data_IF_230907690291
#
_entry.id   IF_230907690291
#
_cell.length_a   1.000
_cell.length_b   1.000
_cell.length_c   1.000
_cell.angle_alpha   90.00
_cell.angle_beta   90.00
_cell.angle_gamma   90.00
#
_symmetry.space_group_name_H-M   'P 1'
#
loop_
_entity.id
_entity.type
_entity.pdbx_description
1 polymer ?
#
# COMPACT_ATOMS: atom_id res chain seq x y z
N UNK A 1 8.55 32.67 -2.80
CA UNK A 1 8.52 32.07 -4.24
C UNK A 1 7.47 33.31 -4.86
N UNK A 2 8.69 33.13 -6.12
CA UNK A 2 7.91 34.22 -6.98
C UNK A 2 7.18 33.59 -8.35
N UNK A 3 6.24 34.95 -8.28
CA UNK A 3 4.78 34.60 -9.37
C UNK A 3 5.81 34.91 -10.85
N UNK A 4 5.25 33.73 -11.40
CA UNK A 4 5.46 33.68 -12.87
C UNK A 4 4.51 34.93 -13.58
N UNK A 5 4.70 35.96 -15.23
CA UNK A 5 4.21 36.53 -15.68
C UNK A 5 2.54 36.48 -15.70
N UNK A 6 2.42 35.91 -16.02
CA UNK A 6 0.81 35.16 -16.13
C UNK A 6 0.33 34.89 -14.76
N UNK A 7 0.95 34.17 -13.58
CA UNK A 7 0.33 35.11 -12.58
C UNK A 7 0.32 35.62 -11.95
N UNK A 8 1.50 36.73 -12.15
CA UNK A 8 1.10 38.47 -11.63
C UNK A 8 0.39 39.19 -11.89
N UNK A 9 0.13 38.68 -13.73
CA UNK A 9 -1.47 39.27 -14.39
C UNK A 9 -2.86 38.70 -13.14
N UNK A 10 -2.76 37.59 -13.24
CA UNK A 10 -4.08 36.89 -12.78
C UNK A 10 -4.22 37.58 -11.41
N UNK A 11 -3.14 37.80 -10.52
CA UNK A 11 -2.73 38.74 -8.97
C UNK A 11 -3.59 39.39 -9.30
N UNK A 12 -3.27 40.52 -10.14
CA UNK A 12 -3.67 42.12 -10.28
C UNK A 12 -5.05 42.31 -10.61
N UNK A 13 -5.62 41.36 -11.78
CA UNK A 13 -6.93 40.97 -11.96
C UNK A 13 -7.67 40.82 -10.88
N UNK A 14 -7.19 39.90 -10.28
CA UNK A 14 -8.29 39.76 -8.55
C UNK A 14 -7.82 40.85 -7.57
N UNK A 15 -6.70 41.53 -7.42
CA UNK A 15 -6.42 42.67 -7.02
C UNK A 15 -8.01 43.47 -7.10
N UNK A 16 -7.33 44.27 -8.24
CA UNK A 16 -8.59 45.28 -9.17
C UNK A 16 -10.04 44.45 -8.67
N UNK A 17 -10.66 43.23 -9.06
CA UNK A 17 -11.82 42.91 -8.53
C UNK A 17 -12.09 43.12 -7.06
N UNK A 18 -10.85 42.79 -6.23
CA UNK A 18 -10.99 43.00 -4.64
C UNK A 18 -11.40 44.40 -4.31
N UNK A 19 -10.58 45.20 -4.75
CA UNK A 19 -10.51 46.78 -4.95
C UNK A 19 -11.79 47.36 -4.68
N UNK A 20 -12.55 46.82 -6.11
CA UNK A 20 -14.31 47.35 -6.48
C UNK A 20 -14.92 46.79 -5.51
N UNK A 21 -15.04 45.38 -5.12
CA UNK A 21 -16.05 44.47 -4.19
C UNK A 21 -15.87 45.54 -3.09
N UNK A 22 -14.40 46.20 -2.32
CA UNK A 22 -14.57 46.67 -1.29
C UNK A 22 -14.95 47.78 -1.30
N UNK A 23 -14.97 48.88 -2.07
CA UNK A 23 -16.05 50.20 -2.67
C UNK A 23 -17.33 50.02 -2.73
N UNK A 24 -17.62 48.60 -3.09
CA UNK A 24 -19.40 48.54 -3.34
C UNK A 24 -19.74 47.95 -2.29
N UNK A 25 -19.02 47.60 -1.53
CA UNK A 25 -19.27 46.80 -0.19
C UNK A 25 -19.35 47.65 1.40
N UNK A 26 -18.20 48.76 1.23
CA UNK A 26 -17.58 49.41 2.16
C UNK A 26 -17.06 49.22 3.31
N UNK A 27 -15.82 47.81 2.87
CA UNK A 27 -15.20 46.92 3.66
C UNK A 27 -13.89 47.15 3.01
N UNK A 28 -12.85 46.88 3.84
CA UNK A 28 -11.68 46.71 3.60
C UNK A 28 -10.90 45.82 2.33
N UNK A 29 -10.43 46.59 1.51
CA UNK A 29 -9.90 45.43 0.92
C UNK A 29 -8.81 43.85 0.80
N UNK A 30 -8.53 43.91 1.93
CA UNK A 30 -7.76 42.67 3.18
C UNK A 30 -8.95 42.06 3.29
N UNK A 31 -10.48 42.26 3.58
CA UNK A 31 -11.29 41.08 3.95
C UNK A 31 -12.04 40.70 2.62
N UNK A 32 -12.04 41.39 1.39
CA UNK A 32 -12.41 40.80 0.27
C UNK A 32 -11.30 39.96 -0.38
N UNK A 33 -9.84 40.20 -0.19
CA UNK A 33 -8.58 39.38 -0.17
C UNK A 33 -9.15 37.87 0.60
N UNK A 34 -9.11 37.90 1.91
CA UNK A 34 -9.24 36.95 2.37
C UNK A 34 -10.51 35.78 2.25
N UNK A 35 -11.76 36.43 1.91
CA UNK A 35 -12.81 35.91 1.17
C UNK A 35 -12.81 35.15 -0.12
N UNK A 36 -11.67 35.63 -0.87
CA UNK A 36 -11.38 35.30 -2.21
C UNK A 36 -10.40 33.94 -2.12
N UNK A 37 -9.52 33.87 -1.32
CA UNK A 37 -8.67 33.03 -0.85
C UNK A 37 -9.54 31.47 -0.31
N UNK A 38 -10.31 32.03 1.08
CA UNK A 38 -11.22 31.13 1.76
C UNK A 38 -11.93 30.34 0.56
N UNK A 39 -12.30 30.88 -0.67
CA UNK A 39 -13.09 30.25 -1.78
C UNK A 39 -12.07 29.22 -2.41
N UNK A 40 -10.67 29.72 -3.08
CA UNK A 40 -9.73 29.01 -3.81
C UNK A 40 -9.65 27.24 -2.19
N UNK A 41 -9.17 27.44 -1.31
CA UNK A 41 -9.58 26.62 -0.30
C UNK A 41 -10.58 25.80 -0.39
N UNK A 42 -11.52 26.55 -0.67
CA UNK A 42 -13.14 25.39 -0.26
C UNK A 42 -12.54 24.53 -1.53
N UNK A 43 -12.60 24.75 -2.44
CA UNK A 43 -12.35 23.78 -3.64
C UNK A 43 -11.56 22.60 -3.53
N UNK A 44 -10.63 22.52 -2.01
CA UNK A 44 -9.97 21.89 -2.06
C UNK A 44 -9.97 20.91 -0.65
N UNK A 45 -10.54 19.06 -0.97
CA UNK A 45 -10.84 18.53 0.33
C UNK A 45 -8.87 18.04 0.79
N UNK A 46 -8.18 18.45 2.01
CA UNK A 46 -7.44 18.07 2.49
C UNK A 46 -7.54 17.27 3.68
N UNK A 47 -8.69 16.04 3.82
CA UNK A 47 -8.08 15.00 4.95
C UNK A 47 -7.24 13.83 4.46
N UNK A 48 -6.42 13.83 5.21
CA UNK A 48 -5.10 13.22 5.07
C UNK A 48 -4.81 12.29 6.79
N UNK A 49 -4.36 11.49 6.84
CA UNK A 49 -3.86 10.61 8.17
C UNK A 49 -2.56 11.92 8.57
N UNK A 50 -2.69 11.52 9.98
CA UNK A 50 -0.91 12.20 10.34
C UNK A 50 0.32 12.03 10.30
N UNK A 51 0.27 10.81 9.59
CA UNK A 51 1.04 9.89 9.05
C UNK A 51 1.45 9.84 7.55
N UNK A 52 0.58 10.57 7.18
CA UNK A 52 0.38 11.12 5.48
C UNK A 52 0.74 12.28 5.44
N UNK A 53 0.32 13.34 6.70
CA UNK A 53 0.75 14.57 6.94
C UNK A 53 2.57 14.81 6.66
N UNK A 54 2.87 14.31 7.69
CA UNK A 54 4.19 14.22 7.78
C UNK A 54 5.25 13.78 6.84
N UNK A 55 4.20 12.62 6.08
CA UNK A 55 5.31 11.57 4.48
C UNK A 55 4.81 13.05 3.26
N UNK A 56 4.01 14.18 3.30
CA UNK A 56 3.45 15.52 2.50
C UNK A 56 4.65 15.97 2.75
N UNK A 57 5.09 16.28 4.03
CA UNK A 57 6.02 17.38 4.80
C UNK A 57 7.15 17.52 4.10
N UNK A 58 7.98 16.28 4.19
CA UNK A 58 8.88 15.67 4.33
C UNK A 58 9.31 15.54 2.86
N UNK A 59 8.58 14.98 1.70
CA UNK A 59 8.72 15.03 0.50
C UNK A 59 8.98 16.72 -0.20
N UNK A 60 7.58 17.31 0.28
CA UNK A 60 7.67 18.53 -0.03
C UNK A 60 9.19 19.25 0.28
N UNK A 61 9.38 19.20 0.81
CA UNK A 61 11.16 19.83 1.66
C UNK A 61 11.63 19.11 0.79
N UNK A 62 12.25 17.65 0.68
CA UNK A 62 13.10 17.35 0.17
C UNK A 62 13.30 18.10 -1.43
N UNK A 63 12.18 18.29 -1.69
CA UNK A 63 11.80 18.34 -3.33
C UNK A 63 12.29 19.69 -3.54
N UNK A 64 11.88 20.67 -2.57
CA UNK A 64 12.41 22.38 -2.81
C UNK A 64 13.69 22.46 -2.00
N UNK A 65 14.32 21.77 -1.64
CA UNK A 65 15.68 21.76 -1.31
C UNK A 65 16.64 21.84 -2.01
N UNK A 66 16.73 20.98 -3.54
CA UNK A 66 16.78 21.30 -4.54
C UNK A 66 16.70 22.25 -5.20
N UNK A 67 18.17 23.06 -5.80
CA UNK A 67 18.28 24.29 -5.86
C UNK A 67 17.04 24.97 -6.99
N UNK A 68 16.50 24.04 -8.13
CA UNK A 68 15.80 24.21 -8.71
C UNK A 68 14.38 23.56 -8.53
N UNK A 69 13.83 23.80 -7.44
CA UNK A 69 12.89 23.13 -6.84
C UNK A 69 11.09 23.31 -6.86
N UNK A 70 11.06 23.90 -8.34
CA UNK A 70 9.67 24.00 -8.63
C UNK A 70 8.89 22.64 -8.65
N UNK A 71 7.48 23.03 -8.23
CA UNK A 71 6.61 21.89 -9.15
C UNK A 71 6.53 21.38 -10.12
N UNK A 72 6.73 22.19 -11.12
CA UNK A 72 7.34 21.84 -12.68
C UNK A 72 7.78 20.66 -12.27
N UNK A 73 9.32 20.86 -11.98
CA UNK A 73 10.77 20.44 -12.00
C UNK A 73 10.27 18.71 -11.08
N UNK A 74 9.81 19.18 -10.06
CA UNK A 74 9.45 18.18 -9.38
C UNK A 74 8.36 16.97 -10.18
N UNK A 75 7.18 17.67 -10.65
CA UNK A 75 6.47 16.76 -11.59
C UNK A 75 7.04 15.62 -12.40
N UNK A 76 7.62 16.86 -13.58
CA UNK A 76 7.97 16.35 -14.79
C UNK A 76 8.94 15.42 -14.18
N UNK A 77 9.93 15.13 -13.12
CA UNK A 77 10.85 13.90 -12.83
C UNK A 77 10.47 12.56 -12.24
N UNK A 78 9.21 12.70 -12.10
CA UNK A 78 8.11 11.35 -12.11
C UNK A 78 8.16 10.66 -12.90
N UNK A 79 9.05 9.34 -12.67
CA UNK A 79 8.99 8.16 -13.83
C UNK A 79 7.37 7.20 -13.62
N UNK A 80 6.69 7.57 -13.05
CA UNK A 80 5.62 6.88 -12.50
C UNK A 80 4.21 7.35 -12.28
N UNK A 81 2.85 6.82 -12.14
CA UNK A 81 1.89 7.84 -11.90
C UNK A 81 1.80 7.56 -10.30
N UNK A 82 2.01 6.82 -9.96
CA UNK A 82 2.13 6.96 -8.26
C UNK A 82 2.76 7.61 -7.51
N UNK A 83 4.00 7.76 -8.21
CA UNK A 83 5.15 9.18 -7.44
C UNK A 83 4.28 10.53 -8.11
N UNK A 84 4.06 10.38 -8.87
CA UNK A 84 3.80 11.80 -9.74
C UNK A 84 2.34 12.39 -8.74
N UNK A 85 1.26 11.46 -8.52
CA UNK A 85 0.13 11.97 -7.70
C UNK A 85 0.60 12.11 -6.05
N UNK A 86 1.34 11.36 -5.71
CA UNK A 86 1.97 11.43 -4.36
C UNK A 86 2.72 12.87 -4.19
N UNK A 87 3.76 13.31 -5.23
CA UNK A 87 4.44 14.37 -5.57
C UNK A 87 3.37 15.38 -5.32
N UNK A 88 2.35 15.42 -6.18
CA UNK A 88 1.21 16.40 -6.57
C UNK A 88 0.61 16.58 -5.45
N UNK A 89 0.31 15.73 -4.80
CA UNK A 89 -0.81 15.82 -3.50
C UNK A 89 0.09 16.28 -2.45
N UNK A 90 1.34 16.15 -2.43
CA UNK A 90 2.74 16.58 -1.04
C UNK A 90 2.61 18.28 -1.58
N UNK A 91 3.04 18.62 -2.55
CA UNK A 91 2.96 20.08 -2.53
C UNK A 91 1.31 21.06 -2.60
N UNK A 92 0.54 20.16 -2.89
CA UNK A 92 -1.10 20.74 -2.61
C UNK A 92 -1.71 20.43 -1.31
N UNK A 93 -1.30 19.88 -0.71
CA UNK A 93 -1.18 19.72 1.04
C UNK A 93 0.01 20.84 1.96
N UNK A 94 0.95 20.87 1.67
CA UNK A 94 1.60 21.73 2.18
C UNK A 94 1.85 22.86 1.90
N UNK A 95 2.01 23.53 0.65
CA UNK A 95 1.47 24.90 0.54
C UNK A 95 -0.10 25.27 0.66
N UNK A 96 -1.40 24.46 0.78
CA UNK A 96 -2.42 24.90 1.89
C UNK A 96 -2.12 25.18 3.13
N UNK A 97 -1.49 24.26 3.86
CA UNK A 97 -1.08 24.45 5.37
C UNK A 97 -0.47 25.73 5.30
N UNK A 98 0.89 26.13 4.66
CA UNK A 98 0.95 27.41 4.82
C UNK A 98 0.11 28.89 4.28
N UNK A 99 -1.00 28.81 3.00
CA UNK A 99 -1.82 29.95 3.28
C UNK A 99 -2.68 29.71 4.36
N UNK A 100 -3.00 28.75 5.13
CA UNK A 100 -4.15 28.59 6.26
C UNK A 100 -3.02 29.55 7.25
N UNK A 101 -1.66 29.10 7.40
CA UNK A 101 -0.77 29.21 8.19
C UNK A 101 -0.72 31.08 8.25
N UNK A 102 -0.29 31.63 7.00
CA UNK A 102 -0.50 32.67 7.06
C UNK A 102 -1.45 33.48 7.04
N UNK A 103 -2.82 33.13 6.73
CA UNK A 103 -4.05 33.70 7.55
C UNK A 103 -3.98 34.24 8.56
N UNK A 104 -4.05 32.91 9.56
CA UNK A 104 -4.09 32.65 11.09
C UNK A 104 -2.69 33.73 11.44
N UNK A 105 -1.56 33.99 10.87
CA UNK A 105 -0.62 34.53 11.16
C UNK A 105 -1.10 36.60 10.87
N UNK A 106 -1.87 36.45 9.68
CA UNK A 106 -2.84 38.31 9.58
C UNK A 106 -3.75 38.43 10.77
N UNK A 107 -4.75 37.30 10.72
CA UNK A 107 -5.50 37.61 11.69
C UNK A 107 -5.06 38.29 12.98
N UNK A 108 -4.12 36.84 13.62
CA UNK A 108 -3.51 37.39 15.03
C UNK A 108 -2.87 38.71 14.81
N UNK A 109 -2.27 39.00 14.12
CA UNK A 109 -1.42 40.59 13.45
C UNK A 109 -2.73 41.81 13.68
N UNK A 110 -3.89 41.63 12.51
CA UNK A 110 -4.95 42.44 12.53
C UNK A 110 -5.53 42.27 14.18
N UNK A 111 -5.67 41.52 14.71
CA UNK A 111 -6.27 41.48 16.56
C UNK A 111 -5.46 42.61 17.33
N UNK A 112 -3.63 42.59 17.38
CA UNK A 112 -2.94 42.97 17.95
C UNK A 112 -2.68 44.31 17.34
N UNK A 113 -3.57 44.91 16.61
CA UNK A 113 -2.87 46.19 16.21
C UNK A 113 -1.74 46.58 15.32
N UNK A 114 -1.30 45.45 14.81
CA UNK A 114 -0.02 45.54 14.11
C UNK A 114 -0.80 45.20 12.28
N UNK A 115 -1.32 46.27 11.60
CA UNK A 115 -1.86 46.65 10.80
C UNK A 115 -0.95 46.25 9.38
N UNK A 116 0.51 46.62 10.05
CA UNK A 116 1.37 46.56 8.72
C UNK A 116 1.73 44.72 7.83
N UNK A 117 2.35 44.79 9.21
CA UNK A 117 2.07 42.81 9.58
C UNK A 117 0.95 42.22 8.85
N UNK A 118 -0.08 42.10 8.91
CA UNK A 118 -1.34 42.07 8.78
C UNK A 118 -1.08 42.01 7.55
N UNK A 119 -1.26 43.20 6.84
CA UNK A 119 -1.81 43.31 5.26
C UNK A 119 -0.18 42.89 4.24
N UNK A 120 1.38 42.74 5.34
CA UNK A 120 2.20 41.89 4.51
C UNK A 120 1.70 40.44 4.30
N UNK A 121 1.33 39.75 5.49
CA UNK A 121 0.93 38.06 6.01
C UNK A 121 -0.23 37.30 4.54
N UNK A 122 -1.44 39.14 4.87
CA UNK A 122 -2.81 38.30 3.66
C UNK A 122 -2.37 38.60 2.38
N UNK A 123 -1.58 39.73 1.95
CA UNK A 123 -0.92 39.37 0.89
C UNK A 123 0.33 38.27 0.08
N UNK A 124 0.97 37.59 1.40
CA UNK A 124 1.89 36.82 1.06
C UNK A 124 0.98 35.43 0.44
N UNK A 125 -0.18 35.17 1.44
CA UNK A 125 -0.95 34.22 1.41
C UNK A 125 -1.62 34.32 0.08
N UNK A 126 -2.07 35.52 -0.22
CA UNK A 126 -3.08 35.87 -1.57
C UNK A 126 -1.95 35.38 -2.86
N UNK A 127 -0.81 35.47 -2.77
CA UNK A 127 0.27 35.08 -3.77
C UNK A 127 0.20 33.81 -3.95
N UNK A 128 0.38 33.22 -2.60
CA UNK A 128 0.56 31.50 -2.57
C UNK A 128 -1.27 31.01 -3.23
N UNK A 129 -2.51 31.59 -2.92
CA UNK A 129 -3.74 31.02 -3.06
C UNK A 129 -3.54 31.44 -4.62
N UNK A 130 -3.09 32.53 -5.26
CA UNK A 130 -3.40 32.47 -6.68
C UNK A 130 -2.50 31.49 -7.57
N UNK A 131 -1.23 31.68 -6.57
CA UNK A 131 -0.21 30.38 -7.59
C UNK A 131 -0.74 29.05 -7.44
N UNK A 132 -1.59 28.42 -6.14
CA UNK A 132 -2.50 27.23 -6.02
C UNK A 132 -3.24 27.02 -6.87
N UNK A 133 -4.23 27.77 -7.16
CA UNK A 133 -5.20 27.87 -8.17
C UNK A 133 -4.98 27.59 -9.37
N UNK A 134 -3.80 28.20 -10.51
CA UNK A 134 -2.75 27.84 -11.40
C UNK A 134 -2.50 26.69 -11.66
N UNK A 135 -1.43 26.13 -10.11
CA UNK A 135 -0.70 25.21 -10.44
C UNK A 135 -1.71 23.73 -10.26
N UNK A 136 -3.12 23.95 -9.54
CA UNK A 136 -3.57 22.74 -9.24
C UNK A 136 -5.31 22.42 -9.54
N UNK A 137 -5.67 23.59 -9.89
CA UNK A 137 -7.01 24.13 -10.20
C UNK A 137 -7.85 24.59 -11.63
N UNK A 138 -6.41 25.09 -12.33
CA UNK A 138 -6.21 25.13 -13.81
C UNK A 138 -6.70 24.14 -14.65
N UNK A 139 -6.85 24.72 -15.39
CA UNK A 139 -6.78 23.70 -17.01
C UNK A 139 -5.34 23.68 -17.53
N UNK A 140 -4.70 24.25 -17.12
CA UNK A 140 -3.42 24.24 -17.93
C UNK A 140 -2.58 23.30 -16.81
N UNK A 141 -2.97 22.79 -15.70
CA UNK A 141 -2.36 22.44 -14.85
C UNK A 141 -1.75 20.82 -15.12
N UNK A 142 -0.64 20.60 -14.97
CA UNK A 142 0.55 19.70 -15.19
C UNK A 142 -0.42 18.62 -14.71
N UNK A 143 -0.80 17.13 -15.69
CA UNK A 143 -1.06 16.13 -15.58
C UNK A 143 -0.41 14.88 -15.98
N UNK A 144 -0.56 13.70 -15.61
CA UNK A 144 0.81 12.94 -16.08
C UNK A 144 0.90 12.24 -16.90
N UNK A 145 -0.38 13.04 -18.62
CA UNK A 145 0.38 13.13 -19.59
C UNK A 145 1.03 13.68 -20.16
N UNK A 146 1.60 14.57 -19.42
CA UNK A 146 2.50 15.84 -19.65
C UNK A 146 3.59 15.21 -19.77
N UNK A 147 3.82 14.69 -18.48
CA UNK A 147 5.29 13.79 -18.20
C UNK A 147 5.19 12.34 -18.86
N UNK A 148 4.72 11.98 -19.11
CA UNK A 148 4.82 10.33 -20.54
C UNK A 148 4.80 10.63 -21.38
N UNK A 149 4.52 12.26 -22.46
CA UNK A 149 4.57 12.74 -23.36
C UNK A 149 6.01 13.50 -23.76
N UNK A 150 6.76 13.54 -22.50
CA UNK A 150 8.58 14.38 -22.61
C UNK A 150 8.77 13.55 -23.53
N UNK A 151 9.93 14.07 -24.16
CA UNK A 151 10.65 13.27 -25.29
C UNK A 151 11.77 12.25 -24.11
N UNK A 152 12.26 11.37 -24.61
CA UNK A 152 12.91 10.57 -23.59
C UNK A 152 11.65 9.70 -22.40
N UNK A 153 10.98 10.00 -21.90
CA UNK A 153 10.67 9.53 -21.00
C UNK A 153 10.73 7.72 -21.12
N UNK A 154 11.24 7.25 -20.39
CA UNK A 154 11.61 5.92 -19.88
C UNK A 154 10.75 5.41 -19.00
N UNK A 155 9.47 4.75 -18.72
CA UNK A 155 8.87 4.27 -17.56
C UNK A 155 9.47 3.12 -16.79
N UNK A 156 9.98 3.39 -15.73
CA UNK A 156 9.94 2.36 -14.84
C UNK A 156 9.31 1.72 -14.07
N UNK A 157 9.50 0.35 -13.72
CA UNK A 157 8.58 -0.45 -13.38
C UNK A 157 9.31 -0.47 -11.87
N UNK A 158 9.14 -0.38 -10.69
CA UNK A 158 9.32 -0.72 -9.65
C UNK A 158 8.31 -1.53 -8.79
N UNK A 159 8.20 -2.59 -9.24
CA UNK A 159 7.17 -3.56 -9.32
C UNK A 159 7.61 -4.88 -8.47
N UNK A 160 8.13 -4.78 -7.05
CA UNK A 160 8.59 -5.99 -6.13
C UNK A 160 7.74 -7.09 -6.82
N UNK A 161 6.92 -7.31 -7.00
CA UNK A 161 6.60 -8.82 -7.71
C UNK A 161 7.14 -9.27 -8.80
N UNK A 162 7.66 -8.25 -9.99
CA UNK A 162 8.01 -8.33 -11.04
C UNK A 162 9.57 -8.84 -10.79
N UNK A 163 10.40 -7.97 -10.02
CA UNK A 163 11.75 -8.03 -9.62
C UNK A 163 12.29 -8.86 -8.16
N UNK A 164 11.18 -9.82 -8.34
CA UNK A 164 11.12 -11.05 -7.46
C UNK A 164 12.29 -12.01 -7.61
N UNK A 165 12.47 -12.29 -8.70
CA UNK A 165 13.32 -13.31 -9.28
C UNK A 165 14.95 -12.66 -9.37
N UNK A 166 15.01 -11.52 -8.59
CA UNK A 166 16.41 -10.76 -8.50
C UNK A 166 16.41 -10.47 -7.80
N UNK A 167 15.71 -10.63 -6.55
CA UNK A 167 16.01 -10.61 -5.06
C UNK A 167 16.73 -11.48 -4.83
N UNK A 168 17.75 -11.37 -3.41
CA UNK A 168 18.35 -12.27 -2.96
C UNK A 168 17.43 -13.40 -2.25
N UNK A 169 17.90 -14.06 -1.86
CA UNK A 169 17.32 -15.48 -0.70
C UNK A 169 17.25 -15.15 0.24
N UNK A 170 16.49 -15.49 1.26
CA UNK A 170 16.27 -14.85 3.08
C UNK A 170 17.97 -14.89 3.84
N UNK A 171 18.26 -16.25 3.03
CA UNK A 171 19.37 -17.10 3.77
C UNK A 171 20.61 -16.56 3.36
N UNK A 172 20.84 -15.52 2.47
CA UNK A 172 22.04 -14.83 1.40
C UNK A 172 21.68 -13.56 2.48
N UNK A 173 20.78 -13.15 3.01
CA UNK A 173 20.57 -11.81 3.79
C UNK A 173 20.99 -12.23 4.99
N UNK A 174 20.53 -13.33 5.40
CA UNK A 174 20.95 -13.73 7.34
C UNK A 174 22.06 -14.02 7.19
N UNK A 175 23.11 -14.39 6.06
CA UNK A 175 24.56 -14.58 6.26
C UNK A 175 24.76 -13.57 5.94
N UNK A 176 24.44 -12.31 5.37
CA UNK A 176 25.57 -10.80 5.51
C UNK A 176 25.38 -10.36 6.68
N UNK A 177 24.42 -10.78 7.40
CA UNK A 177 24.21 -10.01 8.82
C UNK A 177 25.43 -10.58 9.70
N UNK A 178 25.80 -12.08 9.47
CA UNK A 178 26.74 -12.77 10.05
C UNK A 178 27.89 -12.08 10.13
N UNK A 179 28.61 -11.33 8.79
CA UNK A 179 30.00 -10.84 9.21
C UNK A 179 30.47 -9.67 10.34
N UNK A 180 28.58 -9.30 11.02
CA UNK A 180 29.07 -8.52 12.05
C UNK A 180 27.75 -8.86 13.34
N UNK A 181 28.18 -9.26 14.05
CA UNK A 181 27.36 -10.03 15.36
C UNK A 181 27.01 -8.76 15.75
N UNK A 182 27.11 -7.74 15.86
CA UNK A 182 26.14 -6.66 16.16
C UNK A 182 25.04 -6.13 15.34
N UNK A 183 24.72 -6.51 13.87
CA UNK A 183 24.18 -6.42 12.98
C UNK A 183 23.08 -7.70 12.95
N UNK A 184 24.18 -8.95 12.97
CA UNK A 184 23.56 -10.51 13.67
C UNK A 184 22.63 -10.01 14.70
N UNK A 185 22.87 -9.62 15.94
CA UNK A 185 21.66 -9.62 16.72
C UNK A 185 20.66 -8.85 16.94
N UNK A 186 21.33 -7.96 15.64
CA UNK A 186 19.69 -6.64 16.25
C UNK A 186 18.67 -7.36 15.11
N UNK A 187 19.39 -7.89 13.69
CA UNK A 187 18.33 -7.85 12.70
C UNK A 187 18.04 -9.16 12.28
N UNK A 188 18.60 -9.87 12.58
CA UNK A 188 18.61 -11.33 12.49
C UNK A 188 16.78 -12.31 12.68
N UNK A 189 16.84 -12.35 13.76
CA UNK A 189 15.51 -12.38 14.87
C UNK A 189 14.38 -11.79 13.58
N UNK A 190 14.35 -10.52 13.87
CA UNK A 190 13.40 -9.45 13.34
C UNK A 190 13.28 -9.63 11.76
N UNK A 191 14.30 -9.96 10.93
CA UNK A 191 14.48 -10.25 9.53
C UNK A 191 13.78 -11.86 9.12
N UNK A 192 14.06 -12.82 10.00
CA UNK A 192 13.76 -14.25 10.03
C UNK A 192 11.95 -14.48 10.04
N UNK A 193 11.53 -13.54 10.83
CA UNK A 193 10.21 -13.34 11.41
C UNK A 193 9.32 -13.06 10.01
N UNK A 194 9.99 -11.81 9.90
CA UNK A 194 9.20 -11.17 7.96
C UNK A 194 9.38 -12.59 6.69
N UNK A 195 10.78 -13.41 6.77
CA UNK A 195 10.84 -13.89 5.58
C UNK A 195 10.26 -14.58 5.75
N UNK A 196 9.92 -15.30 6.74
CA UNK A 196 8.80 -16.69 7.51
C UNK A 196 7.71 -16.37 6.86
N UNK A 197 7.10 -15.45 7.69
CA UNK A 197 5.65 -15.31 7.68
C UNK A 197 5.32 -14.19 6.87
N UNK A 198 6.00 -13.45 6.27
CA UNK A 198 5.68 -12.43 5.27
C UNK A 198 5.15 -11.56 6.09
N UNK A 199 4.86 -11.05 7.67
CA UNK A 199 5.09 -10.15 8.16
C UNK A 199 5.45 -9.17 7.65
N UNK A 200 4.14 -7.62 8.02
CA UNK A 200 4.42 -6.10 7.59
C UNK A 200 5.01 -6.06 8.79
N UNK A 201 6.21 -4.76 8.42
CA UNK A 201 6.82 -4.36 9.94
C UNK A 201 5.87 -3.24 11.16
N UNK A 202 5.20 -2.91 10.37
CA UNK A 202 4.46 -2.34 11.29
C UNK A 202 3.19 -3.52 12.20
N UNK A 203 3.58 -4.56 11.58
CA UNK A 203 2.89 -5.67 12.64
C UNK A 203 4.30 -6.26 13.50
N UNK A 204 5.09 -6.04 12.88
CA UNK A 204 6.40 -6.83 14.05
C UNK A 204 6.37 -5.48 14.63
N UNK A 205 5.96 -3.99 14.81
CA UNK A 205 6.31 -3.07 15.77
C UNK A 205 4.97 -3.61 17.00
N UNK A 206 4.08 -4.06 16.81
CA UNK A 206 3.06 -4.04 17.71
C UNK A 206 3.49 -5.91 18.48
N UNK A 207 4.33 -6.59 18.59
CA UNK A 207 4.53 -7.65 18.64
C UNK A 207 4.16 -9.19 17.53
N UNK A 208 5.13 -9.97 17.66
CA UNK A 208 4.59 -11.43 17.16
C UNK A 208 5.30 -12.18 18.59
N UNK A 209 3.93 -12.95 18.81
CA UNK A 209 4.27 -14.17 19.16
C UNK A 209 4.42 -15.40 18.45
N UNK A 210 5.68 -16.10 18.92
CA UNK A 210 5.72 -16.83 18.29
C UNK A 210 6.19 -18.50 19.21
N UNK A 211 5.63 -19.52 18.75
CA UNK A 211 5.72 -21.00 19.39
C UNK A 211 6.53 -21.97 18.41
N UNK A 212 6.70 -22.95 18.68
CA UNK A 212 6.86 -24.28 18.29
C UNK A 212 6.11 -25.71 18.53
N UNK A 213 5.04 -25.69 17.83
CA UNK A 213 4.58 -27.36 17.64
C UNK A 213 4.28 -28.01 16.60
N UNK A 214 4.05 -28.93 16.76
CA UNK A 214 3.71 -30.18 15.63
C UNK A 214 4.97 -30.06 14.84
N UNK A 215 5.98 -30.16 14.77
CA UNK A 215 6.57 -29.57 13.74
C UNK A 215 6.57 -28.29 12.97
N UNK A 216 5.91 -27.61 13.25
CA UNK A 216 5.97 -26.24 12.66
C UNK A 216 6.04 -24.97 13.54
N UNK A 217 6.31 -23.89 13.26
CA UNK A 217 6.34 -22.74 13.57
C UNK A 217 5.15 -21.77 13.71
N UNK A 218 4.88 -21.45 14.85
CA UNK A 218 3.69 -20.51 14.86
C UNK A 218 3.77 -19.03 14.98
N UNK A 219 2.96 -18.33 14.82
CA UNK A 219 2.90 -16.87 14.35
C UNK A 219 1.69 -16.00 14.99
N UNK A 220 1.41 -15.76 16.35
CA UNK A 220 0.07 -15.14 16.06
C UNK A 220 0.51 -13.36 15.33
N UNK A 221 -0.04 -12.63 15.10
CA UNK A 221 0.11 -11.43 15.00
C UNK A 221 -1.25 -10.78 14.61
N UNK A 222 -1.20 -9.49 15.50
CA UNK A 222 -2.05 -8.11 15.51
C UNK A 222 -2.02 -7.73 14.09
N UNK A 223 -2.68 -7.08 13.37
CA UNK A 223 -3.32 -6.44 11.84
C UNK A 223 -2.50 -5.14 12.54
N UNK A 224 -1.86 -4.42 11.36
CA UNK A 224 -1.16 -3.32 11.29
C UNK A 224 -2.24 -2.15 11.00
N UNK A 225 -3.38 -2.64 9.78
CA UNK A 225 -3.90 -1.78 8.87
C UNK A 225 -5.91 -2.01 8.44
N UNK A 226 -6.17 -2.25 10.08
CA UNK A 226 -7.31 -2.69 10.49
C UNK A 226 -8.50 -1.52 10.03
N UNK A 227 -9.73 -1.95 9.12
CA UNK A 227 -10.39 -1.35 9.37
C UNK A 227 -12.13 -1.67 9.01
N UNK A 228 -13.38 -1.09 8.86
CA UNK A 228 -14.40 -1.20 9.05
C UNK A 228 -14.76 -3.02 8.21
N UNK A 229 -13.72 -2.37 6.73
CA UNK A 229 -13.69 -3.42 5.89
C UNK A 229 -12.68 -4.01 5.43
N UNK A 230 -11.42 -3.59 6.12
CA UNK A 230 -10.09 -4.06 5.36
C UNK A 230 -9.65 -4.64 7.21
N UNK A 231 -8.64 -5.40 6.10
CA UNK A 231 -7.20 -5.96 7.49
C UNK A 231 -8.08 -7.20 8.38
N UNK A 232 -7.15 -7.91 8.69
CA UNK A 232 -7.46 -9.14 9.89
C UNK A 232 -7.07 -8.32 11.23
N UNK A 233 -7.56 -8.22 12.37
CA UNK A 233 -7.46 -8.10 13.60
C UNK A 233 -6.12 -8.51 14.07
N UNK A 234 -7.05 -9.94 14.19
CA UNK A 234 -5.45 -11.03 14.61
C UNK A 234 -4.77 -12.01 13.53
N UNK A 235 -4.44 -12.76 13.45
CA UNK A 235 -4.09 -13.72 12.74
C UNK A 235 -3.32 -14.96 13.27
N UNK A 236 -3.18 -16.01 13.35
CA UNK A 236 -2.05 -16.90 13.69
C UNK A 236 -2.05 -17.69 12.35
N UNK A 237 -0.42 -18.03 11.98
CA UNK A 237 0.10 -18.65 10.92
C UNK A 237 0.55 -19.82 11.06
N UNK A 238 0.52 -21.11 10.59
CA UNK A 238 1.78 -22.27 11.11
C UNK A 238 2.40 -22.36 9.92
N UNK A 239 3.95 -22.74 9.88
CA UNK A 239 5.33 -22.76 8.70
C UNK A 239 5.68 -24.15 9.23
N UNK A 240 5.83 -24.81 8.25
CA UNK A 240 6.46 -26.22 8.60
C UNK A 240 8.31 -25.64 8.17
N UNK A 241 9.11 -26.64 8.64
CA UNK A 241 10.41 -26.30 9.06
C UNK A 241 11.52 -26.29 7.81
N UNK A 242 11.92 -25.49 7.08
CA UNK A 242 12.61 -25.86 5.86
C UNK A 242 13.69 -26.51 6.40
N UNK A 243 14.12 -27.98 5.31
CA UNK A 243 15.83 -28.20 5.47
C UNK A 243 17.09 -26.93 5.33
N UNK A 244 17.75 -27.21 6.06
CA UNK A 244 18.77 -26.48 6.23
C UNK A 244 18.37 -24.78 5.82
N UNK A 245 17.61 -24.24 6.93
CA UNK A 245 17.51 -23.14 6.29
C UNK A 245 17.40 -22.10 7.69
N UNK A 246 18.46 -20.90 7.51
CA UNK A 246 18.90 -20.53 8.16
C UNK A 246 17.75 -19.69 9.12
N UNK A 247 17.18 -18.60 8.67
CA UNK A 247 16.16 -18.23 9.32
C UNK A 247 15.19 -19.31 10.39
N UNK A 248 14.53 -20.82 9.68
CA UNK A 248 13.67 -21.55 10.57
C UNK A 248 14.82 -21.48 11.80
N UNK A 249 16.10 -21.90 11.87
CA UNK A 249 17.15 -22.28 13.15
C UNK A 249 17.26 -21.18 14.08
N UNK A 250 16.60 -19.70 13.71
CA UNK A 250 17.10 -18.64 14.00
C UNK A 250 16.00 -18.36 15.13
N UNK A 251 15.08 -18.51 14.57
CA UNK A 251 13.23 -18.80 14.98
C UNK A 251 13.07 -19.78 15.81
N UNK A 252 13.71 -20.96 16.01
CA UNK A 252 13.64 -21.92 17.06
C UNK A 252 14.74 -21.62 18.28
N UNK A 253 15.76 -21.63 17.68
CA UNK A 253 17.12 -21.04 18.90
C UNK A 253 16.58 -20.36 20.16
N UNK A 254 15.72 -18.88 19.29
CA UNK A 254 15.06 -18.09 19.99
C UNK A 254 13.90 -18.44 21.34
N UNK A 255 13.00 -19.24 20.29
CA UNK A 255 11.78 -20.31 21.18
C UNK A 255 12.41 -20.71 22.11
N UNK A 256 13.21 -21.92 21.91
CA UNK A 256 13.52 -22.88 22.74
C UNK A 256 14.63 -22.01 23.72
N UNK A 257 15.08 -20.85 23.84
CA UNK A 257 16.11 -20.07 24.90
C UNK A 257 14.85 -19.49 25.68
N UNK A 258 13.55 -18.96 25.48
CA UNK A 258 12.67 -18.45 25.96
C UNK A 258 11.67 -19.54 26.69
N UNK A 259 12.01 -20.76 26.27
CA UNK A 259 11.41 -21.35 27.24
C UNK A 259 9.75 -22.41 26.77
N UNK A 260 10.06 -21.54 25.28
CA UNK A 260 8.66 -22.30 24.06
C UNK A 260 7.87 -21.10 23.78
N UNK A 261 8.07 -20.13 24.02
CA UNK A 261 7.05 -18.89 23.51
C UNK A 261 8.11 -17.87 23.50
N UNK A 262 8.22 -17.29 22.75
CA UNK A 262 9.07 -15.83 22.35
C UNK A 262 7.89 -14.36 21.68
N UNK A 263 8.02 -13.41 22.20
CA UNK A 263 7.56 -12.13 21.44
C UNK A 263 8.53 -11.50 20.98
N UNK A 264 8.54 -11.21 19.57
CA UNK A 264 9.38 -10.78 19.08
C UNK A 264 8.82 -9.62 18.71
N UNK A 265 9.81 -8.16 18.65
CA UNK A 265 9.36 -6.83 18.37
C UNK A 265 10.53 -6.61 17.41
N UNK A 266 10.23 -5.07 16.60
CA UNK A 266 11.16 -4.37 16.01
C UNK A 266 10.82 -2.81 16.60
N UNK A 267 11.85 -2.14 16.92
CA UNK A 267 11.44 -0.77 17.53
C UNK A 267 11.57 -0.07 15.46
N UNK A 268 11.08 1.38 15.75
CA UNK A 268 11.04 2.08 14.54
C UNK A 268 12.72 2.43 14.30
N UNK A 269 13.48 2.49 14.95
CA UNK A 269 14.81 2.94 14.46
C UNK A 269 15.43 1.97 13.99
N UNK A 270 14.97 0.50 14.92
CA UNK A 270 16.08 -0.70 14.18
C UNK A 270 15.47 -0.83 12.95
N UNK A 271 13.66 -0.98 12.49
CA UNK A 271 13.46 -1.11 11.46
C UNK A 271 13.99 0.37 10.46
N UNK A 272 14.33 1.25 10.15
CA UNK A 272 14.60 2.40 9.38
C UNK A 272 16.02 1.91 8.98
N UNK A 273 17.01 1.45 10.34
CA UNK A 273 18.05 1.08 9.82
C UNK A 273 18.49 0.02 9.20
N UNK A 274 17.62 -1.02 9.15
CA UNK A 274 17.29 -2.53 8.55
C UNK A 274 17.00 -2.28 7.09
N UNK A 275 15.99 -1.11 7.17
CA UNK A 275 15.74 -0.44 5.51
C UNK A 275 16.67 -0.11 4.91
N UNK A 276 17.77 0.72 5.46
CA UNK A 276 19.26 1.45 5.05
C UNK A 276 20.03 0.59 4.91
N UNK A 277 20.50 -0.75 5.55
CA UNK A 277 21.22 -1.72 5.42
C UNK A 277 20.87 -2.65 3.83
N UNK A 278 19.72 -2.93 4.02
CA UNK A 278 18.66 -3.41 2.43
C UNK A 278 19.35 -2.39 1.05
N UNK A 279 18.83 -1.56 1.27
CA UNK A 279 19.41 -0.52 0.12
C UNK A 279 20.62 -0.22 -0.08
N UNK A 280 21.36 -0.15 1.06
CA UNK A 280 23.25 -0.47 0.78
C UNK A 280 23.82 -1.24 0.24
N UNK A 281 23.29 -2.41 0.97
CA UNK A 281 23.73 -4.01 0.98
C UNK A 281 23.31 -4.91 -0.51
N UNK A 282 22.31 -4.35 -0.57
CA UNK A 282 21.25 -5.73 -1.50
C UNK A 282 19.79 -4.21 -2.38
N UNK A 283 20.67 -3.77 -3.25
CA UNK A 283 19.86 -2.66 -3.97
C UNK A 283 18.53 -3.35 -4.49
N UNK A 284 17.42 -2.88 -4.33
CA UNK A 284 16.10 -2.91 -5.03
C UNK A 284 15.55 -3.93 -4.40
N UNK A 285 16.28 -4.42 -3.09
CA UNK A 285 15.89 -5.31 -1.92
C UNK A 285 14.81 -4.35 -0.55
N UNK A 286 13.82 -5.05 -0.21
CA UNK A 286 13.14 -4.46 0.70
C UNK A 286 12.51 -5.22 1.27
N UNK A 287 12.49 -5.10 3.01
CA UNK A 287 11.72 -6.11 3.45
C UNK A 287 10.02 -6.64 3.18
N UNK A 288 9.16 -5.83 2.39
CA UNK A 288 7.98 -6.16 1.60
C UNK A 288 8.47 -6.69 0.48
N UNK A 289 9.75 -6.79 0.03
CA UNK A 289 10.00 -7.91 -0.80
C UNK A 289 9.96 -9.22 -0.36
N UNK A 290 10.26 -9.48 0.91
CA UNK A 290 10.22 -10.98 1.38
C UNK A 290 8.52 -11.39 1.29
N UNK A 291 7.80 -10.44 1.80
CA UNK A 291 5.91 -10.63 1.74
C UNK A 291 6.00 -11.03 0.69
N UNK A 292 6.25 -10.38 -0.93
CA UNK A 292 6.14 -11.04 -1.40
C UNK A 292 6.25 -12.41 -2.16
N UNK A 293 7.67 -12.58 -1.42
CA UNK A 293 8.26 -14.12 -1.66
C UNK A 293 7.38 -15.29 -1.16
N UNK A 294 6.93 -14.98 0.24
CA UNK A 294 6.11 -15.85 0.80
C UNK A 294 4.59 -16.02 0.15
N UNK A 295 4.18 -14.54 -0.30
CA UNK A 295 3.02 -14.78 -0.71
C UNK A 295 3.22 -15.73 -2.39
N UNK A 296 4.39 -15.39 -2.82
CA UNK A 296 4.62 -16.43 -3.95
C UNK A 296 4.57 -17.76 -3.52
N UNK A 297 5.31 -18.44 -2.67
CA UNK A 297 5.47 -19.51 -1.64
C UNK A 297 4.06 -19.94 -1.71
N UNK A 298 3.30 -19.55 -0.81
CA UNK A 298 1.64 -19.75 -0.53
C UNK A 298 0.93 -20.22 -1.68
N UNK A 299 1.10 -19.57 -2.90
CA UNK A 299 0.69 -19.82 -3.95
C UNK A 299 1.01 -21.02 -5.35
N UNK A 300 2.38 -21.30 -4.90
CA UNK A 300 3.31 -22.48 -5.55
C UNK A 300 2.94 -23.37 -5.09
N UNK A 301 2.51 -23.25 -3.45
CA UNK A 301 2.04 -25.05 -2.93
C UNK A 301 0.55 -24.98 -2.99
N UNK A 302 0.01 -24.47 -4.36
CA UNK A 302 -0.97 -24.43 -4.55
C UNK A 302 -2.75 -24.38 -2.72
N UNK A 303 -2.00 -23.34 -2.07
CA UNK A 303 -3.11 -22.99 -1.68
C UNK A 303 -3.78 -21.95 -2.10
N UNK A 304 -5.47 -21.93 -1.21
CA UNK A 304 -7.04 -21.64 -1.97
C UNK A 304 -6.98 -20.02 -2.03
N UNK A 305 -7.29 -19.00 -2.16
CA UNK A 305 -7.31 -18.06 -2.50
C UNK A 305 -7.50 -17.37 -1.31
N UNK A 306 -8.29 -18.03 -0.85
CA UNK A 306 -9.05 -17.66 0.74
C UNK A 306 -7.91 -17.79 1.73
N UNK A 307 -6.94 -18.91 1.86
CA UNK A 307 -6.34 -19.09 3.10
C UNK A 307 -4.94 -18.39 2.53
N UNK A 308 -4.73 -18.05 1.69
CA UNK A 308 -3.19 -17.03 0.81
C UNK A 308 -3.59 -15.36 1.97
N UNK A 309 -4.98 -14.99 1.32
CA UNK A 309 -5.86 -13.99 2.00
C UNK A 309 -5.54 -13.74 3.49
N UNK A 310 -6.08 -14.99 4.00
CA UNK A 310 -6.24 -14.97 5.96
C UNK A 310 -4.52 -15.20 6.09
N UNK A 311 -3.62 -15.75 5.84
CA UNK A 311 -2.26 -16.01 5.94
C UNK A 311 -1.67 -14.53 5.86
N UNK A 312 -2.08 -14.08 5.10
CA UNK A 312 -1.33 -12.65 4.86
C UNK A 312 -2.20 -11.40 5.20
N UNK A 313 -3.45 -11.77 6.15
CA UNK A 313 -3.95 -10.78 7.04
C UNK A 313 -5.38 -9.97 5.81
N UNK A 314 -5.26 -10.21 4.58
CA UNK A 314 -6.20 -9.62 3.77
C UNK A 314 -7.50 -10.27 4.46
N UNK A 315 -9.03 -9.10 4.12
CA UNK A 315 -10.01 -9.65 4.41
C UNK A 315 -10.42 -9.92 2.67
N UNK A 316 -9.93 -9.99 2.04
CA UNK A 316 -10.45 -9.82 0.22
C UNK A 316 -9.81 -10.46 -0.44
N UNK A 317 -10.05 -11.26 -1.20
CA UNK A 317 -9.08 -12.08 -2.26
C UNK A 317 -8.22 -11.21 -3.10
N UNK A 318 -9.10 -10.27 -4.11
CA UNK A 318 -8.44 -9.12 -4.55
C UNK A 318 -6.92 -8.98 -4.36
N UNK A 319 -6.95 -8.15 -2.69
CA UNK A 319 -5.90 -8.03 -2.63
C UNK A 319 -4.27 -8.31 -2.66
N UNK A 320 -5.05 -9.92 -2.86
CA UNK A 320 -3.70 -10.81 -3.11
C UNK A 320 -3.18 -10.34 -4.27
N UNK A 321 -3.69 -10.23 -5.32
CA UNK A 321 -3.49 -10.38 -6.88
C UNK A 321 -1.94 -9.57 -6.94
N UNK A 322 -2.11 -8.65 -6.13
CA UNK A 322 -0.86 -7.42 -5.99
C UNK A 322 0.51 -8.12 -5.70
N UNK A 323 0.36 -9.47 -5.24
CA UNK A 323 1.44 -9.88 -4.19
C UNK A 323 1.97 -11.13 -4.87
N UNK A 324 3.43 -11.28 -5.52
CA UNK A 324 4.02 -12.25 -6.23
C UNK A 324 3.38 -13.14 -7.34
N UNK A 325 4.33 -14.15 -8.06
CA UNK A 325 3.59 -14.53 -8.79
C UNK A 325 4.10 -16.42 -8.51
N UNK A 326 3.26 -17.48 -8.80
CA UNK A 326 3.53 -18.46 -8.27
C UNK A 326 4.48 -19.43 -8.69
N UNK A 327 4.81 -18.68 -10.29
CA UNK A 327 6.34 -19.75 -10.87
C UNK A 327 7.41 -18.74 -10.26
N UNK A 328 7.09 -17.91 -9.37
CA UNK A 328 8.29 -17.23 -8.39
C UNK A 328 8.48 -17.47 -7.24
N UNK A 329 7.94 -18.53 -6.70
CA UNK A 329 7.70 -19.32 -5.62
C UNK A 329 8.65 -20.29 -5.32
N UNK A 330 8.89 -20.75 -4.56
CA UNK A 330 9.73 -22.64 -4.21
C UNK A 330 9.24 -23.84 -4.48
N UNK A 331 7.57 -23.00 -3.99
CA UNK A 331 6.98 -24.16 -3.76
C UNK A 331 7.11 -25.16 -2.61
N UNK A 332 6.26 -25.93 -2.30
CA UNK A 332 6.53 -27.81 -1.03
C UNK A 332 6.52 -27.38 0.23
N UNK A 333 6.18 -25.68 0.68
CA UNK A 333 5.91 -25.71 2.37
C UNK A 333 4.91 -25.56 2.56
N UNK A 334 4.64 -26.68 3.65
CA UNK A 334 3.03 -26.71 4.56
C UNK A 334 3.38 -25.38 4.80
N UNK A 335 1.99 -24.71 4.71
CA UNK A 335 1.79 -23.28 5.37
C UNK A 335 -0.10 -23.14 5.54
N UNK A 336 0.00 -23.44 7.23
CA UNK A 336 -1.51 -22.61 7.52
C UNK A 336 -1.87 -21.57 7.92
N UNK A 337 -3.06 -20.91 8.47
CA UNK A 337 -3.10 -19.67 8.74
C UNK A 337 -5.26 -19.72 9.45
N UNK A 338 -5.58 -18.92 10.09
CA UNK A 338 -6.37 -19.08 10.57
C UNK A 338 -6.72 -17.29 11.01
N UNK A 339 -7.63 -16.59 10.46
CA UNK A 339 -7.90 -14.74 10.75
C UNK A 339 -9.30 -15.10 11.41
N UNK A 340 -8.66 -13.50 12.38
CA UNK A 340 -10.08 -13.82 13.33
C UNK A 340 -11.21 -13.01 12.68
N UNK A 341 -11.36 -12.80 10.80
CA UNK A 341 -12.50 -11.66 10.18
C UNK A 341 -12.67 -12.90 9.12
N UNK A 342 -13.71 -13.62 8.33
CA UNK A 342 -14.11 -14.16 7.57
C UNK A 342 -13.69 -13.15 6.45
N UNK A 343 -13.63 -13.92 5.19
CA UNK A 343 -12.59 -13.61 4.01
C UNK A 343 -13.36 -13.57 2.80
N UNK A 344 -13.81 -11.98 2.50
CA UNK A 344 -14.37 -12.15 1.02
C UNK A 344 -14.15 -12.71 -0.09
N UNK A 345 -14.60 -13.60 -0.20
CA UNK A 345 -13.73 -14.07 -1.79
C UNK A 345 -14.64 -13.98 -2.91
N UNK A 346 -14.32 -12.82 -3.69
CA UNK A 346 -14.35 -12.42 -5.13
C UNK A 346 -14.53 -13.66 -6.06
N UNK A 347 -15.21 -13.58 -6.89
CA UNK A 347 -15.36 -14.81 -8.09
C UNK A 347 -14.13 -14.32 -9.17
N UNK A 348 -13.10 -15.00 -9.49
CA UNK A 348 -12.59 -13.62 -10.92
C UNK A 348 -13.22 -14.63 -12.35
N UNK A 349 -13.24 -13.63 -13.02
CA UNK A 349 -13.56 -14.54 -14.34
C UNK A 349 -13.15 -15.27 -14.96
N UNK A 350 -12.20 -15.73 -14.55
CA UNK A 350 -10.67 -16.79 -15.25
C UNK A 350 -11.31 -18.45 -14.54
N UNK A 351 -12.19 -18.02 -13.25
CA UNK A 351 -12.58 -19.24 -12.54
C UNK A 351 -14.26 -19.37 -13.29
N UNK A 352 -14.95 -18.89 -14.07
CA UNK A 352 -15.83 -19.19 -14.67
C UNK A 352 -15.56 -19.95 -16.35
N UNK A 353 -14.17 -19.16 -16.82
CA UNK A 353 -13.66 -19.87 -17.98
C UNK A 353 -12.79 -20.89 -18.10
N UNK A 354 -12.56 -21.30 -16.62
CA UNK A 354 -12.16 -22.65 -16.32
C UNK A 354 -13.22 -24.25 -16.80
N UNK A 355 -12.99 -24.62 -17.98
CA UNK A 355 -13.78 -26.04 -18.41
C UNK A 355 -13.98 -26.49 -17.03
N UNK A 356 -15.03 -27.18 -16.49
CA UNK A 356 -15.05 -28.00 -15.63
C UNK A 356 -14.67 -29.24 -15.75
N UNK A 357 -13.58 -29.49 -14.55
CA UNK A 357 -13.20 -31.27 -14.28
C UNK A 357 -14.11 -31.96 -15.23
N UNK A 358 -13.56 -32.84 -15.87
CA UNK A 358 -14.21 -33.47 -16.67
C UNK A 358 -14.15 -34.53 -15.03
N UNK A 359 -15.59 -35.23 -14.95
CA UNK A 359 -15.40 -36.43 -13.69
C UNK A 359 -14.32 -37.35 -13.90
N UNK A 360 -13.96 -37.35 -13.03
CA UNK A 360 -12.58 -38.93 -13.30
C UNK A 360 -13.11 -39.57 -13.91
N UNK A 361 -13.03 -40.50 -14.94
CA UNK A 361 -13.46 -41.32 -15.70
C UNK A 361 -13.28 -42.64 -14.58
N UNK A 362 -14.18 -43.08 -14.37
CA UNK A 362 -14.36 -44.49 -13.39
C UNK A 362 -14.07 -45.48 -14.29
N UNK A 363 -13.51 -46.28 -14.12
CA UNK A 363 -12.72 -47.68 -15.09
C UNK A 363 -13.90 -47.87 -15.43
N UNK A 364 -14.46 -48.07 -16.56
CA UNK A 364 -15.51 -49.18 -17.02
C UNK A 364 -15.64 -51.09 -17.00
N UNK A 365 -14.60 -51.34 -15.99
CA UNK A 365 -14.37 -52.67 -15.92
C UNK A 365 -15.75 -53.30 -14.64
N UNK A 366 -16.23 -52.81 -13.86
CA UNK A 366 -17.13 -52.88 -12.69
C UNK A 366 -18.64 -53.22 -13.10
N UNK A 367 -19.04 -52.68 -14.35
CA UNK A 367 -20.38 -52.67 -14.28
C UNK A 367 -21.10 -53.18 -15.31
N UNK A 368 -20.77 -54.24 -15.71
CA UNK A 368 -21.10 -55.34 -16.89
C UNK A 368 -21.48 -56.61 -16.26
N UNK A 369 -20.85 -57.03 -14.71
CA UNK A 369 -21.00 -58.15 -13.94
C UNK A 369 -21.76 -57.99 -13.24
N UNK A 370 -22.45 -56.94 -12.93
CA UNK A 370 -24.03 -56.43 -12.04
C UNK A 370 -25.23 -56.57 -12.85
N UNK A 371 -25.24 -56.35 -14.15
CA UNK A 371 -26.19 -56.55 -14.87
C UNK A 371 -26.63 -57.78 -15.91
N UNK A 372 -25.93 -58.87 -15.54
CA UNK A 372 -26.11 -60.19 -16.05
C UNK A 372 -27.16 -61.09 -15.42
N UNK A 373 -27.32 -60.50 -14.08
CA UNK A 373 -28.33 -61.36 -13.14
C UNK A 373 -29.26 -61.12 -12.75
N UNK A 374 -29.61 -60.04 -13.45
CA UNK A 374 -31.19 -59.32 -13.26
C UNK A 374 -32.06 -58.66 -14.48
N UNK A 375 -32.10 -59.71 -15.49
CA UNK A 375 -32.93 -59.79 -16.46
C UNK A 375 -32.99 -61.50 -16.69
N UNK A 376 -34.08 -61.83 -16.37
CA UNK A 376 -35.04 -62.90 -16.29
C UNK A 376 -36.35 -62.92 -15.65
N UNK A 377 -37.25 -61.68 -15.72
CA UNK A 377 -38.77 -61.74 -15.45
C UNK A 377 -39.06 -61.13 -16.24
N UNK A 378 -39.69 -60.78 -17.31
CA UNK A 378 -40.84 -60.23 -18.18
C UNK A 378 -41.88 -59.15 -17.39
N UNK A 379 -41.94 -58.28 -18.45
CA UNK A 379 -43.01 -57.43 -19.35
C UNK A 379 -43.60 -56.62 -18.91
N UNK A 380 -43.59 -55.71 -19.86
CA UNK A 380 -45.23 -54.72 -20.46
C UNK A 380 -44.49 -53.56 -20.01
N UNK A 381 -44.17 -52.40 -20.73
CA UNK A 381 -44.21 -51.11 -20.92
C UNK A 381 -45.72 -50.48 -20.65
N UNK A 382 -46.19 -49.30 -19.88
CA UNK A 382 -46.92 -48.40 -20.12
C UNK A 382 -46.47 -47.21 -20.66
N UNK A 383 -47.61 -46.78 -21.88
CA UNK A 383 -47.44 -45.68 -22.54
C UNK A 383 -47.75 -44.64 -21.76
N UNK A 384 -47.09 -43.55 -22.00
CA UNK A 384 -47.07 -42.25 -21.22
C UNK A 384 -48.49 -41.38 -22.28
N UNK A 385 -49.20 -40.62 -21.76
CA UNK A 385 -50.20 -39.27 -22.05
C UNK A 385 -49.68 -38.45 -21.34
N UNK A 386 -49.62 -37.42 -22.04
CA UNK A 386 -49.19 -36.10 -21.76
C UNK A 386 -50.78 -35.45 -20.86
N UNK A 387 -50.60 -34.33 -19.97
CA UNK A 387 -51.86 -34.04 -19.37
C UNK A 387 -52.61 -32.60 -20.04
N UNK A 388 -53.77 -32.50 -20.13
CA UNK A 388 -54.33 -31.48 -20.38
C UNK A 388 -54.69 -31.08 -21.96
N UNK A 389 -56.53 -31.52 -21.69
CA UNK A 389 -57.82 -30.28 -21.72
C UNK A 389 -59.07 -30.38 -21.30
N UNK A 390 -59.21 -29.75 -20.62
CA UNK A 390 -60.48 -29.29 -19.39
C UNK A 390 -60.15 -30.55 -18.28
#
# INVERSE_FOLDING_TARGET
MDLTIEQRRIANAKIMIAQELATNSGTFIEIQIDRMIKEIISKVKISASDASKEQYRKLYKSCTSKAEGDLKSCLMSCKTRASFDKTRTSFRFSIMEEIQKLRRESEKAMKSKDYDLGKKKIQEAFKLAVKFEDEFLSENRIIFNDVKNKKGFKRVSFSKKKGLKKAPSADEIIKSFSVNNNISDRYALAFSVIATFGIRPAELQKGVKLQFHDGMIYAVVQGAKVGSDKGQKVRAMGSALRENNEGDKILMDAIYKAGGEVVVTQNKKDYESLRKYLNRHHPGTSLYTYRHKVASDLKASGLQKRQIAEFLGHRTTDSQQYYGYSRSGSGGRSMTAKGSNEVRVKQDIKDYLKPAAKPAAVPLGSKIKQAKTSISTTSKAPKFKPPGIK
#
